data_IF_820647546385
#
_entry.id   IF_820647546385
#
_cell.length_a   1.000
_cell.length_b   1.000
_cell.length_c   1.000
_cell.angle_alpha   90.00
_cell.angle_beta   90.00
_cell.angle_gamma   90.00
#
_symmetry.space_group_name_H-M   'P 1'
#
loop_
_entity.id
_entity.type
_entity.pdbx_description
1 polymer ?
#
# COMPACT_ATOMS: atom_id res chain seq x y z
N UNK A 1 15.64 -19.95 -15.48
CA UNK A 1 15.41 -20.38 -14.15
C UNK A 1 14.86 -19.63 -12.83
N UNK A 2 13.81 -19.99 -12.65
CA UNK A 2 12.86 -19.07 -11.52
C UNK A 2 11.52 -18.60 -12.49
N UNK A 3 10.71 -20.11 -12.00
CA UNK A 3 9.09 -20.01 -12.17
C UNK A 3 7.90 -18.80 -11.26
N UNK A 4 8.35 -17.83 -12.39
CA UNK A 4 7.14 -17.18 -11.39
C UNK A 4 5.74 -17.49 -11.92
N UNK A 5 5.25 -18.04 -11.20
CA UNK A 5 3.86 -18.91 -11.22
C UNK A 5 2.73 -17.30 -10.90
N UNK A 6 2.00 -16.91 -12.09
CA UNK A 6 0.89 -16.02 -11.66
C UNK A 6 -0.02 -16.84 -11.11
N UNK A 7 -1.16 -16.97 -10.20
CA UNK A 7 -2.43 -17.52 -10.20
C UNK A 7 -3.07 -16.23 -9.71
N UNK A 8 -4.32 -16.27 -11.06
CA UNK A 8 -5.20 -15.07 -11.23
C UNK A 8 -6.64 -15.41 -10.65
N UNK A 9 -6.83 -15.46 -9.53
CA UNK A 9 -8.02 -15.29 -8.97
C UNK A 9 -8.63 -13.98 -8.43
N UNK A 10 -9.98 -13.58 -9.29
CA UNK A 10 -10.28 -12.54 -9.55
C UNK A 10 -10.44 -11.14 -8.90
N UNK A 11 -9.79 -10.51 -9.98
CA UNK A 11 -8.99 -9.89 -9.99
C UNK A 11 -7.56 -9.59 -9.20
N UNK A 12 -7.09 -10.41 -8.70
CA UNK A 12 -5.80 -10.33 -7.71
C UNK A 12 -5.10 -11.26 -8.65
N UNK A 13 -3.87 -10.51 -9.01
CA UNK A 13 -2.11 -10.96 -9.50
C UNK A 13 -1.62 -11.85 -8.01
N UNK A 14 -1.45 -12.80 -8.22
CA UNK A 14 -0.41 -13.44 -7.12
C UNK A 14 0.57 -14.23 -7.63
N UNK A 15 1.97 -13.37 -7.14
CA UNK A 15 3.42 -13.97 -7.79
C UNK A 15 3.65 -14.64 -6.45
N UNK A 16 3.86 -15.73 -6.73
CA UNK A 16 4.19 -16.88 -5.67
C UNK A 16 6.26 -17.02 -5.76
N UNK A 17 6.45 -16.15 -5.34
CA UNK A 17 7.84 -16.37 -4.72
C UNK A 17 8.34 -17.43 -3.88
N UNK A 18 8.89 -18.57 -4.15
CA UNK A 18 9.60 -19.67 -2.86
C UNK A 18 10.28 -18.90 -1.87
N UNK A 19 9.50 -18.72 -0.65
CA UNK A 19 10.48 -18.47 0.44
C UNK A 19 9.77 -18.29 1.70
N UNK A 20 9.02 -19.34 2.24
CA UNK A 20 8.34 -19.18 3.97
C UNK A 20 9.25 -18.17 4.49
N UNK A 21 8.90 -16.92 4.92
CA UNK A 21 9.23 -16.61 6.05
C UNK A 21 7.87 -16.21 6.68
N UNK A 22 7.66 -16.88 8.11
CA UNK A 22 6.05 -17.03 8.80
C UNK A 22 6.41 -15.66 9.39
N UNK A 23 7.41 -14.70 9.58
CA UNK A 23 7.45 -13.41 10.28
C UNK A 23 7.01 -12.35 9.18
N UNK A 24 6.02 -11.56 10.24
CA UNK A 24 5.93 -10.23 9.22
C UNK A 24 6.84 -9.49 9.31
N UNK A 25 7.64 -9.09 8.20
CA UNK A 25 9.06 -7.97 7.96
C UNK A 25 8.60 -6.80 9.38
N UNK A 26 10.10 -6.54 9.41
CA UNK A 26 10.09 -5.34 10.20
C UNK A 26 10.01 -4.07 9.73
N UNK A 27 8.78 -3.21 10.49
CA UNK A 27 8.78 -1.80 9.71
C UNK A 27 9.60 -1.21 9.32
N UNK A 28 9.68 -0.08 8.37
CA UNK A 28 10.95 0.21 7.67
C UNK A 28 10.43 1.93 8.08
N UNK A 29 11.07 2.64 7.98
CA UNK A 29 10.88 4.47 7.76
C UNK A 29 11.50 4.70 6.56
N UNK A 30 10.69 5.46 5.93
CA UNK A 30 11.38 5.80 4.42
C UNK A 30 10.93 7.68 4.29
N UNK A 31 11.39 7.72 3.86
CA UNK A 31 11.59 9.90 3.34
C UNK A 31 10.44 9.53 2.36
N UNK A 32 10.06 10.90 2.10
CA UNK A 32 8.68 11.00 1.42
C UNK A 32 9.60 12.77 0.36
N UNK A 33 10.03 12.53 -0.71
CA UNK A 33 10.40 11.39 -1.36
C UNK A 33 11.37 10.39 -1.27
N UNK A 34 11.29 9.16 -1.53
CA UNK A 34 12.49 8.10 -1.37
C UNK A 34 11.77 6.43 -1.52
N UNK A 35 12.78 6.08 -1.31
CA UNK A 35 12.55 4.34 -1.65
C UNK A 35 12.42 3.73 -0.09
N UNK A 36 11.96 2.35 -0.32
CA UNK A 36 12.27 0.95 0.52
C UNK A 36 12.06 0.53 0.23
N UNK A 37 12.30 -1.32 1.06
CA UNK A 37 11.96 -2.82 1.11
C UNK A 37 11.08 -2.92 2.16
N UNK A 38 9.74 -3.36 2.13
CA UNK A 38 9.28 -4.34 3.07
C UNK A 38 9.23 -5.56 2.91
N UNK A 39 9.93 -6.52 3.46
CA UNK A 39 9.68 -8.50 3.04
C UNK A 39 10.18 -8.27 1.87
N UNK A 40 9.19 -8.87 -0.07
CA UNK A 40 9.34 -8.90 -0.77
C UNK A 40 9.08 -7.57 -1.63
N UNK A 41 8.95 -6.69 -0.94
CA UNK A 41 8.22 -5.89 -1.55
C UNK A 41 9.01 -4.65 -1.58
N UNK A 42 8.98 -3.62 -2.87
CA UNK A 42 9.60 -2.69 -3.28
C UNK A 42 9.01 -1.23 -3.35
N UNK A 43 8.42 -0.70 -2.07
CA UNK A 43 7.80 0.82 -2.14
C UNK A 43 8.84 2.16 -2.35
N UNK A 44 8.40 2.63 -3.74
CA UNK A 44 8.78 4.19 -4.09
C UNK A 44 7.84 5.58 -3.72
N UNK A 45 8.11 6.37 -3.42
CA UNK A 45 7.73 8.08 -3.33
C UNK A 45 8.00 9.27 -4.14
N UNK A 46 7.35 8.96 -5.08
CA UNK A 46 7.93 10.12 -6.22
C UNK A 46 6.83 10.98 -6.15
N UNK A 47 8.08 12.50 -6.25
CA UNK A 47 6.98 13.85 -6.37
C UNK A 47 6.74 13.75 -7.88
N UNK A 48 5.76 14.45 -8.18
CA UNK A 48 5.01 14.52 -8.89
C UNK A 48 4.53 12.92 -10.29
N UNK A 49 3.71 12.64 -9.79
CA UNK A 49 3.17 11.50 -10.45
C UNK A 49 1.81 11.96 -11.44
N UNK A 50 1.66 12.03 -12.77
CA UNK A 50 -0.04 11.98 -13.08
C UNK A 50 -0.79 12.00 -12.43
N UNK A 51 -1.94 11.90 -11.83
CA UNK A 51 -2.79 11.72 -11.35
C UNK A 51 -3.96 10.62 -11.93
N UNK A 52 -3.47 10.54 -13.17
CA UNK A 52 -4.15 9.63 -13.80
C UNK A 52 -3.79 8.05 -13.65
N UNK A 53 -2.55 8.11 -13.24
CA UNK A 53 -1.79 6.28 -13.12
C UNK A 53 -2.35 5.98 -11.68
N UNK A 54 -3.16 6.87 -11.03
CA UNK A 54 -4.14 6.40 -9.45
C UNK A 54 -4.67 5.47 -9.81
N UNK A 55 -4.98 4.96 -11.13
CA UNK A 55 -6.43 3.85 -11.71
C UNK A 55 -5.50 2.79 -11.27
N UNK A 56 -4.23 2.44 -11.34
CA UNK A 56 -3.51 0.65 -11.40
C UNK A 56 -3.13 0.63 -9.92
N UNK A 57 -3.51 -0.71 -10.25
CA UNK A 57 -3.03 -1.65 -8.92
C UNK A 57 -2.18 -1.28 -8.35
N UNK A 58 -1.87 -1.24 -7.13
CA UNK A 58 -0.27 -0.86 -6.40
C UNK A 58 -0.13 0.42 -6.72
N UNK A 59 -0.45 1.51 -6.87
CA UNK A 59 -0.44 2.63 -7.22
C UNK A 59 -0.98 3.30 -6.86
N UNK A 60 -0.69 4.76 -5.90
CA UNK A 60 -1.70 5.70 -5.56
C UNK A 60 -1.18 7.16 -5.45
N UNK A 61 -2.15 8.16 -5.81
CA UNK A 61 -1.65 9.72 -6.04
C UNK A 61 -2.36 10.18 -4.24
N UNK A 62 -1.03 10.54 -3.59
CA UNK A 62 -1.57 11.52 -2.35
C UNK A 62 -0.93 12.80 -2.15
N UNK A 63 -1.66 13.75 -1.34
CA UNK A 63 -1.56 14.96 -0.92
C UNK A 63 0.17 14.82 0.03
N UNK A 64 1.13 15.35 -0.45
CA UNK A 64 2.46 15.19 0.18
C UNK A 64 2.06 16.12 1.15
N UNK A 65 1.47 17.45 1.71
CA UNK A 65 1.60 18.03 2.84
C UNK A 65 0.75 17.41 3.97
N UNK A 66 -0.06 16.76 3.59
CA UNK A 66 -0.97 15.42 4.33
C UNK A 66 -0.12 14.40 5.10
N UNK A 67 0.71 13.85 3.49
CA UNK A 67 1.68 12.77 3.78
C UNK A 67 2.99 13.09 4.91
N UNK A 68 3.84 14.60 4.91
CA UNK A 68 4.65 14.80 5.28
C UNK A 68 5.98 14.12 4.97
N UNK A 69 7.21 13.86 5.25
CA UNK A 69 8.16 14.29 5.34
C UNK A 69 8.86 12.90 5.20
N UNK A 70 8.13 11.49 6.70
CA UNK A 70 8.71 10.42 6.75
C UNK A 70 7.34 9.76 7.04
N UNK A 71 7.66 8.66 6.65
CA UNK A 71 6.25 7.46 6.88
C UNK A 71 7.16 6.40 7.42
N UNK A 72 6.06 5.31 7.93
CA UNK A 72 6.47 3.63 8.06
C UNK A 72 5.52 3.25 7.23
N UNK A 73 6.55 2.38 6.79
CA UNK A 73 5.89 0.91 5.52
C UNK A 73 6.06 0.00 6.59
N UNK A 74 4.65 -0.79 6.61
CA UNK A 74 4.99 -2.50 7.02
C UNK A 74 3.92 -3.46 6.56
N UNK A 75 4.16 -4.28 7.44
CA UNK A 75 2.26 -4.89 7.02
C UNK A 75 1.91 -4.56 7.69
N UNK A 76 -0.01 -4.96 7.83
CA UNK A 76 -1.02 -4.85 8.67
C UNK A 76 -0.74 -5.24 9.92
N UNK A 77 -1.64 -4.95 11.30
CA UNK A 77 -1.82 -4.93 12.12
C UNK A 77 -3.14 -5.25 12.62
N UNK A 78 -3.99 -6.17 13.11
CA UNK A 78 -5.00 -6.41 14.05
C UNK A 78 -5.28 -5.18 14.91
N UNK A 79 -6.81 -4.37 14.56
CA UNK A 79 -6.52 -2.94 14.89
C UNK A 79 -6.70 -1.98 13.77
N UNK A 80 -5.86 -2.31 12.67
CA UNK A 80 -5.39 -0.71 11.94
C UNK A 80 -6.77 -0.50 11.39
N UNK A 81 -6.75 0.94 11.37
CA UNK A 81 -8.20 1.27 10.44
C UNK A 81 -7.92 2.50 9.68
N UNK A 82 -8.22 2.43 8.42
CA UNK A 82 -8.25 3.32 7.78
C UNK A 82 -10.03 3.99 7.06
N UNK A 83 -10.08 4.98 6.50
CA UNK A 83 -11.26 5.84 6.10
C UNK A 83 -10.69 5.78 4.86
N UNK A 84 -11.18 4.98 4.45
CA UNK A 84 -11.24 4.91 2.92
C UNK A 84 -11.60 5.79 1.92
N UNK A 85 -10.88 6.27 0.91
CA UNK A 85 -11.61 7.06 0.03
C UNK A 85 -12.89 6.86 -0.95
N UNK A 86 -13.93 7.72 -1.15
CA UNK A 86 -15.15 7.89 -1.63
C UNK A 86 -16.09 6.70 -0.50
N UNK A 87 -15.42 6.47 0.74
CA UNK A 87 -16.55 6.15 1.39
C UNK A 87 -17.01 6.81 2.93
N UNK A 88 -18.38 6.75 3.53
CA UNK A 88 -18.55 7.24 4.68
C UNK A 88 -18.01 6.50 6.36
N UNK A 89 -16.90 6.65 6.96
CA UNK A 89 -16.54 6.24 8.54
C UNK A 89 -15.13 5.90 8.09
N UNK A 90 -14.96 4.92 8.92
CA UNK A 90 -13.80 4.32 8.97
C UNK A 90 -14.18 2.38 9.62
N UNK A 91 -13.07 2.38 8.86
CA UNK A 91 -13.29 0.76 8.67
C UNK A 91 -11.53 0.25 8.94
N UNK A 92 -11.74 -1.23 9.85
CA UNK A 92 -10.76 -2.04 10.26
C UNK A 92 -10.19 -2.48 8.82
N UNK A 93 -8.84 -2.73 8.88
CA UNK A 93 -8.21 -3.40 7.35
C UNK A 93 -8.53 -4.65 7.43
N UNK A 94 -8.90 -5.75 8.27
CA UNK A 94 -9.40 -6.76 8.42
C UNK A 94 -10.91 -6.85 7.54
N UNK A 95 -11.80 -5.59 8.03
CA UNK A 95 -12.77 -6.11 6.92
C UNK A 95 -12.65 -5.32 5.90
N UNK A 96 -11.91 -4.39 5.74
CA UNK A 96 -11.52 -3.82 4.35
C UNK A 96 -10.99 -4.98 3.48
N UNK A 97 -10.36 -5.90 3.79
CA UNK A 97 -9.56 -6.86 2.99
C UNK A 97 -10.78 -8.10 2.74
N UNK A 98 -11.86 -8.32 3.85
CA UNK A 98 -12.65 -9.01 3.41
C UNK A 98 -13.81 -9.03 2.28
N UNK A 99 -14.16 -7.17 2.53
CA UNK A 99 -14.90 -6.69 1.59
C UNK A 99 -14.47 -6.63 0.04
N UNK A 100 -13.26 -6.81 -0.21
CA UNK A 100 -12.34 -6.38 -1.23
C UNK A 100 -12.05 -7.70 -1.75
N UNK A 101 -12.26 -8.70 -1.30
CA UNK A 101 -11.88 -10.10 -1.69
C UNK A 101 -10.51 -10.38 -1.49
N UNK A 102 -9.42 -10.13 -0.93
CA UNK A 102 -8.43 -10.06 -0.66
C UNK A 102 -7.97 -11.64 0.25
N UNK A 103 -7.39 -11.88 -0.92
CA UNK A 103 -7.00 -13.54 0.02
C UNK A 103 -5.84 -13.64 1.12
N UNK A 104 -6.38 -14.49 2.38
CA UNK A 104 -5.79 -14.33 3.52
C UNK A 104 -3.75 -14.46 3.38
N UNK A 105 -3.82 -15.11 2.16
CA UNK A 105 -2.40 -15.44 2.03
C UNK A 105 -1.87 -13.80 1.55
N UNK A 106 -2.06 -13.43 0.72
CA UNK A 106 -1.58 -11.69 0.43
C UNK A 106 -1.55 -11.19 1.25
N UNK A 107 -2.68 -10.85 2.32
CA UNK A 107 -2.90 -10.52 3.43
C UNK A 107 -1.69 -9.60 4.13
N UNK A 108 -1.06 -10.82 4.32
CA UNK A 108 -0.10 -11.07 5.28
C UNK A 108 1.43 -10.08 5.00
N UNK A 109 1.41 -10.17 3.48
CA UNK A 109 2.55 -9.48 2.77
C UNK A 109 2.27 -8.25 2.36
N UNK A 110 1.10 -7.40 2.23
CA UNK A 110 0.59 -6.08 1.65
C UNK A 110 1.72 -5.48 2.39
N UNK A 111 2.01 -4.74 1.65
CA UNK A 111 2.10 -3.22 2.17
C UNK A 111 1.28 -2.45 2.59
N UNK A 112 1.52 -1.85 4.00
CA UNK A 112 0.81 -0.42 4.65
C UNK A 112 1.71 0.42 4.84
N UNK A 113 1.53 1.99 4.21
CA UNK A 113 2.09 3.24 4.47
C UNK A 113 1.23 3.43 5.31
N UNK A 114 1.77 3.79 6.75
CA UNK A 114 1.67 5.13 7.94
C UNK A 114 2.54 6.32 7.97
N UNK A 115 1.07 6.80 8.27
CA UNK A 115 1.85 8.51 7.95
C UNK A 115 1.33 9.55 9.11
N UNK A 116 1.98 9.73 10.21
CA UNK A 116 1.79 10.17 11.50
C UNK A 116 0.61 9.73 12.18
N UNK A 117 1.02 8.35 12.54
CA UNK A 117 0.55 7.28 12.85
C UNK A 117 -0.90 6.96 12.50
N UNK A 118 -1.56 7.19 10.99
CA UNK A 118 -2.80 6.64 10.52
C UNK A 118 -2.55 6.05 9.20
N UNK A 119 -3.14 5.15 9.35
CA UNK A 119 -3.10 4.54 7.51
C UNK A 119 -3.18 5.49 6.17
N UNK A 120 -2.07 5.67 5.73
CA UNK A 120 -2.62 6.41 4.30
C UNK A 120 -2.72 5.39 3.43
N UNK A 121 -2.13 4.19 3.13
CA UNK A 121 -2.47 3.78 1.91
C UNK A 121 -2.02 1.80 2.04
N UNK A 122 -2.74 1.14 1.52
CA UNK A 122 -2.91 -0.24 1.83
C UNK A 122 -2.25 -0.60 0.19
N UNK A 123 -1.65 -1.22 0.14
CA UNK A 123 -1.36 -1.01 -1.33
C UNK A 123 -2.11 -2.12 -2.39
N UNK A 124 -2.42 -1.65 -3.48
CA UNK A 124 -3.22 -2.42 -4.19
C UNK A 124 -4.45 -2.26 -3.51
N UNK A 125 -5.39 -1.77 -2.88
CA UNK A 125 -6.54 -2.08 -1.80
C UNK A 125 -7.39 -0.72 -2.15
N UNK A 126 -6.08 0.38 -1.19
CA UNK A 126 -7.07 1.45 -0.49
C UNK A 126 -6.21 2.41 0.01
N UNK A 127 -6.87 3.64 -0.73
CA UNK A 127 -6.22 5.15 -0.05
C UNK A 127 -6.97 5.70 0.55
N UNK A 128 -6.50 5.88 1.74
CA UNK A 128 -7.01 6.62 3.11
C UNK A 128 -7.59 8.09 2.41
N UNK A 129 -8.99 8.64 2.55
CA UNK A 129 -9.97 9.62 2.28
C UNK A 129 -8.80 11.01 3.25
N UNK A 130 -8.13 10.38 4.31
CA UNK A 130 -7.49 11.58 5.23
C UNK A 130 -6.40 12.44 4.14
N UNK A 131 -5.76 11.60 3.22
CA UNK A 131 -4.24 12.13 2.39
C UNK A 131 -5.11 12.15 0.77
N UNK A 132 -6.29 12.55 0.79
CA UNK A 132 -6.78 12.62 -0.31
C UNK A 132 -5.92 13.99 -1.08
N UNK A 133 -5.49 13.50 -2.35
CA UNK A 133 -5.35 14.40 -3.47
C UNK A 133 -6.18 15.73 -3.49
N UNK A 134 -5.75 16.97 -2.93
CA UNK A 134 -6.96 17.94 -3.33
C UNK A 134 -6.38 18.90 -4.28
N UNK A 135 -7.22 19.78 -5.17
CA UNK A 135 -7.21 20.39 -5.98
C UNK A 135 -5.98 21.45 -5.95
N UNK A 136 -5.03 21.52 -6.74
CA UNK A 136 -3.97 22.53 -6.72
C UNK A 136 -3.08 21.96 -5.30
N UNK A 137 -3.08 20.94 -5.00
CA UNK A 137 -1.79 20.11 -4.19
C UNK A 137 -0.82 19.79 -4.52
N UNK A 138 0.30 19.76 -3.98
CA UNK A 138 1.19 19.03 -4.60
C UNK A 138 1.40 17.28 -4.07
N UNK A 139 1.47 16.14 -5.52
CA UNK A 139 1.13 15.11 -5.34
C UNK A 139 2.73 14.63 -5.26
N UNK A 140 2.42 13.11 -4.20
CA UNK A 140 3.22 12.32 -4.41
C UNK A 140 2.84 10.95 -5.15
N UNK A 141 3.49 10.26 -5.63
CA UNK A 141 3.03 8.93 -6.28
C UNK A 141 3.57 7.77 -5.72
N UNK A 142 3.25 7.28 -4.84
CA UNK A 142 3.78 5.75 -3.97
C UNK A 142 3.37 4.85 -5.22
N UNK A 143 4.21 3.66 -5.00
CA UNK A 143 4.06 2.47 -5.46
C UNK A 143 4.75 1.25 -4.90
N UNK A 144 4.02 0.11 -5.05
CA UNK A 144 4.16 -1.34 -5.13
C UNK A 144 4.55 -1.83 -5.85
N UNK A 145 5.46 -3.04 -5.95
CA UNK A 145 6.32 -4.01 -6.54
C UNK A 145 6.97 -4.92 -5.98
N UNK A 146 6.54 -6.24 -6.20
CA UNK A 146 7.76 -7.29 -6.11
C UNK A 146 9.06 -7.17 -6.37
N UNK A 147 9.61 -7.20 -5.29
CA UNK A 147 11.17 -6.90 -5.62
C UNK A 147 11.96 -8.02 -6.13
N UNK A 148 12.69 -8.38 -7.82
CA UNK A 148 12.78 -9.35 -8.20
C UNK A 148 14.18 -9.81 -7.44
#
# INVERSE_FOLDING_TARGET
>A
GGGVSAICESGWVRFEVAGLVDAAPAPVQMSVPGECRVGEWEVTAQLRGDPSLAATPGLAGLDVGALGQRVEVRTWRAGDRIRPLGMRGTKTLGDLFTDRGVPRSLRRSLPVVIAGGRVAWVAGVAVSDDFRLEPGAESIVLTARPAA
#
